data_IF_766637363485
#
_entry.id   IF_766637363485
#
_cell.length_a   1.000
_cell.length_b   1.000
_cell.length_c   1.000
_cell.angle_alpha   90.00
_cell.angle_beta   90.00
_cell.angle_gamma   90.00
#
_symmetry.space_group_name_H-M   'P 1'
#
loop_
_entity.id
_entity.type
_entity.pdbx_description
1 polymer ?
#
# COMPACT_ATOMS: atom_id res chain seq x y z
N UNK A 1 13.09 18.98 11.36
CA UNK A 1 14.15 18.14 10.36
C UNK A 1 13.62 16.11 9.84
N UNK A 2 12.48 16.13 9.19
CA UNK A 2 12.01 14.82 9.41
C UNK A 2 12.97 13.63 8.73
N UNK A 3 13.51 14.05 7.20
CA UNK A 3 14.72 13.37 7.01
C UNK A 3 15.59 14.44 5.64
N UNK A 4 16.74 13.97 5.96
CA UNK A 4 17.38 14.60 4.88
C UNK A 4 18.40 13.16 4.18
N UNK A 5 18.33 13.58 3.19
CA UNK A 5 18.60 12.99 2.06
C UNK A 5 18.42 13.00 0.40
N UNK A 6 19.04 12.54 -0.64
CA UNK A 6 18.74 12.05 -1.86
C UNK A 6 17.32 12.12 -1.85
N UNK A 7 16.87 13.11 -3.21
CA UNK A 7 15.26 12.65 -3.51
C UNK A 7 14.82 11.39 -3.91
N UNK A 8 15.53 11.09 -4.36
CA UNK A 8 15.42 9.08 -4.95
C UNK A 8 15.25 8.28 -3.84
N UNK A 9 16.12 8.39 -2.62
CA UNK A 9 16.43 7.72 -1.21
C UNK A 9 14.70 8.03 -0.60
N UNK A 10 15.06 9.35 -0.65
CA UNK A 10 13.42 9.85 0.29
C UNK A 10 12.15 9.07 -0.26
N UNK A 11 12.53 8.63 -1.46
CA UNK A 11 11.04 8.01 -2.32
C UNK A 11 11.22 6.69 -1.94
N UNK A 12 12.24 6.28 -2.20
CA UNK A 12 11.88 4.95 -2.23
C UNK A 12 12.07 4.08 -0.58
N UNK A 13 12.81 5.32 0.45
CA UNK A 13 13.29 4.31 1.77
C UNK A 13 12.47 5.48 2.47
N UNK A 14 11.31 5.79 2.39
CA UNK A 14 11.07 6.75 3.40
C UNK A 14 11.11 6.55 4.94
N UNK A 15 11.72 7.60 5.61
CA UNK A 15 12.03 6.86 7.01
C UNK A 15 10.67 7.64 8.24
N UNK A 16 9.58 7.77 7.80
CA UNK A 16 8.28 8.47 8.26
C UNK A 16 7.11 8.41 7.70
N UNK A 17 5.64 8.48 8.03
CA UNK A 17 4.83 8.52 7.45
C UNK A 17 4.71 10.43 6.67
N UNK A 18 5.32 11.13 7.07
CA UNK A 18 4.95 12.41 6.57
C UNK A 18 6.22 12.66 5.54
N UNK A 19 6.90 12.14 5.59
CA UNK A 19 7.80 11.86 4.32
C UNK A 19 7.31 10.63 3.19
N UNK A 20 6.70 9.76 3.49
CA UNK A 20 6.22 8.68 2.64
C UNK A 20 4.80 9.54 1.96
N UNK A 21 4.59 10.73 2.76
CA UNK A 21 3.23 11.08 1.76
C UNK A 21 3.31 12.21 0.98
N UNK A 22 4.55 13.01 1.59
CA UNK A 22 5.22 14.27 0.88
C UNK A 22 5.58 14.13 -0.68
N UNK A 23 6.62 12.80 -0.48
CA UNK A 23 7.09 12.15 -1.60
C UNK A 23 5.85 11.46 -2.59
N UNK A 24 6.17 12.34 -4.19
CA UNK A 24 5.44 11.34 -4.87
C UNK A 24 4.04 12.49 -4.93
N UNK A 25 3.65 11.79 -6.22
CA UNK A 25 2.20 12.51 -7.15
C UNK A 25 1.62 11.32 -7.80
N UNK A 26 0.63 10.85 -7.76
CA UNK A 26 0.01 10.84 -6.56
C UNK A 26 0.78 10.53 -4.98
N UNK A 27 0.30 11.23 -3.90
CA UNK A 27 0.85 10.37 -2.79
C UNK A 27 0.96 8.96 -2.96
N UNK A 28 1.80 8.26 -1.51
CA UNK A 28 1.36 7.20 -1.01
C UNK A 28 -0.04 6.72 -0.36
N UNK A 29 -0.22 5.61 -0.93
CA UNK A 29 -1.58 5.26 -0.06
C UNK A 29 -1.21 5.03 1.43
N UNK A 30 -2.12 5.00 1.98
CA UNK A 30 -1.65 4.69 3.18
C UNK A 30 -3.19 3.62 4.15
N UNK A 31 -3.11 2.40 4.55
CA UNK A 31 -4.20 1.50 5.36
C UNK A 31 -3.51 0.71 6.53
N UNK A 32 -4.41 0.98 7.28
CA UNK A 32 -4.28 0.00 8.55
C UNK A 32 -4.28 -1.64 8.42
N UNK A 33 -3.69 -2.18 9.02
CA UNK A 33 -3.05 -3.36 8.66
C UNK A 33 -2.95 -4.26 9.69
N UNK A 34 -3.62 -5.02 10.20
CA UNK A 34 -3.10 -5.83 11.52
C UNK A 34 -2.16 -7.28 11.50
N UNK A 35 -0.93 -7.16 11.95
CA UNK A 35 -0.26 -7.88 11.84
C UNK A 35 -0.29 -9.27 12.17
N UNK A 36 -0.74 -10.45 11.84
CA UNK A 36 -0.95 -11.51 12.08
C UNK A 36 0.20 -12.68 11.77
N UNK A 37 0.34 -13.85 12.48
CA UNK A 37 0.97 -15.02 12.19
C UNK A 37 -0.25 -15.92 11.39
N UNK A 38 0.60 -16.81 10.61
CA UNK A 38 -0.46 -17.93 9.95
C UNK A 38 0.60 -18.79 9.39
N UNK A 39 0.36 -19.71 9.86
CA UNK A 39 1.18 -21.00 10.05
C UNK A 39 2.82 -20.66 10.20
N UNK A 40 3.71 -20.54 9.03
CA UNK A 40 5.26 -20.09 8.67
C UNK A 40 5.00 -19.11 8.22
N UNK A 41 3.96 -17.80 8.05
CA UNK A 41 3.94 -16.71 7.30
C UNK A 41 3.31 -15.90 8.57
N UNK A 42 3.57 -14.27 7.99
CA UNK A 42 3.47 -13.56 8.58
C UNK A 42 2.26 -12.49 7.58
N UNK A 43 1.48 -12.28 7.80
CA UNK A 43 0.25 -11.35 7.07
C UNK A 43 -0.24 -10.50 7.73
N UNK A 44 -0.70 -9.40 6.48
CA UNK A 44 -1.13 -7.81 6.82
C UNK A 44 -2.55 -8.42 6.59
N UNK A 45 -3.53 -8.02 7.49
CA UNK A 45 -4.72 -7.91 7.71
C UNK A 45 -5.36 -7.16 7.39
N UNK A 46 -6.39 -6.80 6.50
CA UNK A 46 -6.75 -5.23 6.15
C UNK A 46 -8.38 -5.95 5.90
N UNK A 47 -9.47 -6.19 6.74
CA UNK A 47 -10.89 -5.66 6.39
C UNK A 47 -10.88 -7.68 6.37
N UNK A 48 -11.06 -8.61 5.32
CA UNK A 48 -11.33 -9.77 4.97
C UNK A 48 -10.35 -10.32 3.85
N UNK A 49 -9.18 -9.27 3.92
CA UNK A 49 -8.19 -10.14 3.39
C UNK A 49 -6.35 -10.33 3.62
N UNK A 50 -6.44 -11.19 3.56
CA UNK A 50 -4.93 -11.85 4.47
C UNK A 50 -3.65 -11.63 2.93
N UNK A 51 -2.82 -10.80 3.42
CA UNK A 51 -1.65 -10.33 2.53
C UNK A 51 -0.62 -11.04 2.76
N UNK A 52 0.25 -12.01 2.43
CA UNK A 52 1.15 -12.49 2.64
C UNK A 52 2.51 -11.55 2.61
N UNK A 53 3.24 -11.41 3.98
CA UNK A 53 4.22 -10.48 3.67
C UNK A 53 5.65 -11.59 3.40
N UNK A 54 6.49 -10.33 2.50
CA UNK A 54 8.06 -11.07 1.71
C UNK A 54 8.90 -10.98 3.13
N UNK A 55 9.59 -12.28 3.28
CA UNK A 55 10.30 -12.78 4.64
C UNK A 55 11.42 -11.57 5.34
N UNK A 56 11.80 -10.91 4.45
CA UNK A 56 12.81 -9.66 5.37
C UNK A 56 11.77 -8.27 6.12
N UNK A 57 10.64 -8.58 5.27
CA UNK A 57 9.55 -7.33 6.28
C UNK A 57 8.74 -7.69 6.90
N UNK A 58 8.77 -9.29 7.12
CA UNK A 58 7.67 -10.11 8.07
C UNK A 58 8.93 -10.45 9.29
N UNK A 59 9.98 -10.23 9.12
CA UNK A 59 11.23 -10.55 10.23
C UNK A 59 11.45 -9.10 10.84
N UNK A 60 11.04 -7.86 10.27
CA UNK A 60 11.58 -6.66 10.63
C UNK A 60 10.34 -6.72 11.84
N UNK A 61 9.03 -6.83 11.31
CA UNK A 61 7.76 -6.75 12.06
C UNK A 61 7.80 -7.80 13.03
N UNK A 62 8.41 -9.11 13.20
CA UNK A 62 8.23 -9.80 14.29
C UNK A 62 9.04 -9.30 14.92
N UNK A 63 11.03 -8.95 14.91
CA UNK A 63 11.84 -8.44 15.71
C UNK A 63 11.64 -7.14 16.23
N UNK A 64 10.37 -6.14 15.81
CA UNK A 64 9.99 -4.94 16.55
C UNK A 64 8.93 -5.00 17.03
N UNK A 65 8.37 -6.85 17.51
CA UNK A 65 7.02 -7.27 18.60
C UNK A 65 5.44 -6.68 17.75
N UNK A 66 5.68 -6.65 16.44
CA UNK A 66 4.45 -6.07 16.01
C UNK A 66 3.44 -6.80 15.65
N UNK A 67 3.87 -7.74 15.50
CA UNK A 67 2.99 -9.39 15.51
C UNK A 67 1.72 -9.11 16.31
N UNK A 68 0.11 -9.00 16.38
CA UNK A 68 -0.64 -8.50 16.86
C UNK A 68 -1.32 -7.43 17.43
N UNK A 69 -0.29 -6.85 16.56
CA UNK A 69 -0.64 -5.10 16.55
C UNK A 69 -1.33 -4.74 15.17
N UNK A 70 -1.82 -3.66 14.54
CA UNK A 70 -2.25 -2.65 13.94
C UNK A 70 -1.00 -1.68 13.76
N UNK A 71 -1.01 -1.47 12.48
CA UNK A 71 0.50 -0.70 11.74
C UNK A 71 0.02 0.04 10.29
N UNK A 72 0.49 0.72 10.30
CA UNK A 72 0.29 2.00 8.61
C UNK A 72 0.93 1.01 7.64
N UNK A 73 0.49 0.37 7.11
CA UNK A 73 0.83 -0.34 5.39
C UNK A 73 1.05 0.95 4.41
N UNK A 74 2.33 1.39 3.97
CA UNK A 74 2.13 2.47 2.75
C UNK A 74 2.14 1.20 1.80
N UNK A 75 1.77 1.81 0.20
CA UNK A 75 1.79 1.25 -1.03
C UNK A 75 1.76 2.42 -2.23
N UNK A 76 2.48 2.60 -3.38
CA UNK A 76 2.50 3.52 -4.30
C UNK A 76 1.48 3.34 -4.79
N UNK A 77 1.12 4.38 -5.80
CA UNK A 77 -0.60 4.15 -6.54
C UNK A 77 0.30 2.86 -7.77
N UNK A 78 1.09 3.05 -8.33
CA UNK A 78 1.97 2.41 -9.45
C UNK A 78 1.84 0.93 -9.34
N UNK A 79 2.28 0.71 -7.77
CA UNK A 79 1.84 -0.92 -6.72
C UNK A 79 1.07 -1.44 -6.57
N UNK A 80 -0.01 -0.54 -7.08
CA UNK A 80 -1.38 -1.46 -6.91
C UNK A 80 -1.60 -1.63 -8.40
N UNK A 81 -1.60 -2.72 -8.98
CA UNK A 81 -2.04 -3.43 -10.06
C UNK A 81 -3.90 -4.19 -9.92
N UNK A 82 -4.16 -3.23 -11.37
CA UNK A 82 -5.36 -3.79 -11.20
C UNK A 82 -5.25 -5.45 -12.48
N UNK A 83 -6.34 -6.57 -11.97
CA UNK A 83 -5.78 -7.75 -12.52
C UNK A 83 -7.38 -8.37 -12.64
N UNK A 84 -7.59 -9.14 -13.46
CA UNK A 84 -8.73 -9.94 -13.65
C UNK A 84 -8.60 -10.88 -13.12
N UNK A 85 -7.88 -11.51 -12.37
CA UNK A 85 -7.20 -12.51 -11.47
C UNK A 85 -6.97 -11.91 -9.92
N UNK A 86 -6.99 -10.98 -9.87
CA UNK A 86 -6.39 -10.07 -8.78
C UNK A 86 -7.32 -10.55 -7.27
N UNK A 87 -6.55 -10.66 -6.22
CA UNK A 87 -7.38 -11.51 -5.31
C UNK A 87 -7.37 -10.33 -4.51
N UNK A 88 -7.80 -9.07 -4.75
CA UNK A 88 -8.75 -8.37 -3.60
C UNK A 88 -9.81 -7.87 -4.85
N UNK A 89 -10.97 -7.39 -4.54
CA UNK A 89 -11.64 -6.41 -5.02
C UNK A 89 -12.22 -5.27 -4.61
N UNK A 90 -12.42 -4.59 -5.19
CA UNK A 90 -14.11 -3.13 -5.24
C UNK A 90 -14.28 -3.06 -6.41
N UNK A 91 -15.32 -1.57 -6.04
CA UNK A 91 -15.78 -0.80 -7.07
C UNK A 91 -15.45 0.56 -7.06
N UNK A 92 -14.94 0.93 -8.95
CA UNK A 92 -14.31 2.04 -9.02
C UNK A 92 -14.83 3.11 -8.78
N UNK A 93 -14.99 4.10 -8.07
CA UNK A 93 -15.23 5.34 -7.43
C UNK A 93 -15.34 6.58 -8.55
N UNK A 94 -14.01 6.82 -8.87
CA UNK A 94 -13.79 7.76 -10.39
C UNK A 94 -12.41 6.98 -10.42
N UNK A 95 -12.68 7.46 -12.45
CA UNK A 95 -11.59 6.80 -13.10
C UNK A 95 -11.10 8.46 -13.61
N UNK A 96 -9.79 8.84 -13.68
CA UNK A 96 -9.56 10.07 -14.18
C UNK A 96 -8.46 9.67 -15.47
N UNK A 97 -8.20 10.47 -16.00
CA UNK A 97 -7.25 10.11 -17.26
C UNK A 97 -6.39 11.77 -16.89
N UNK A 98 -5.54 11.72 -16.46
CA UNK A 98 -4.51 13.01 -16.60
C UNK A 98 -3.27 12.52 -17.38
N UNK A 99 -3.19 13.50 -18.53
CA UNK A 99 -2.46 13.19 -19.32
C UNK A 99 -2.22 11.90 -20.49
N UNK A 100 -1.18 10.95 -20.04
CA UNK A 100 -1.16 9.57 -20.56
C UNK A 100 -1.35 8.76 -19.44
N UNK A 101 -1.96 9.06 -18.03
CA UNK A 101 -1.76 8.29 -17.18
C UNK A 101 -3.35 8.24 -16.82
N UNK A 102 -3.54 6.79 -16.34
CA UNK A 102 -4.90 6.53 -15.67
C UNK A 102 -5.08 6.23 -14.38
N UNK A 103 -5.53 6.95 -13.45
CA UNK A 103 -5.49 6.33 -12.06
C UNK A 103 -7.19 5.86 -12.35
N UNK A 104 -7.37 4.96 -11.05
CA UNK A 104 -8.44 4.70 -10.40
C UNK A 104 -8.85 4.63 -9.00
N UNK A 105 -9.60 5.24 -8.75
CA UNK A 105 -9.83 5.76 -7.09
C UNK A 105 -11.02 4.46 -6.73
N UNK A 106 -11.10 3.45 -5.71
CA UNK A 106 -11.66 2.62 -5.02
C UNK A 106 -11.43 2.28 -3.62
N UNK A 107 -12.43 2.11 -2.38
CA UNK A 107 -12.01 2.29 -1.64
C UNK A 107 -11.85 0.66 -0.90
N UNK A 108 -10.44 0.27 0.05
CA UNK A 108 -10.37 -0.72 0.78
C UNK A 108 -10.74 -1.14 2.02
N UNK A 109 -11.65 -1.44 2.85
CA UNK A 109 -11.94 -1.33 3.72
C UNK A 109 -11.76 -0.31 4.41
N UNK A 110 -12.79 0.78 3.85
CA UNK A 110 -13.31 1.95 3.70
C UNK A 110 -12.37 3.08 3.53
N UNK A 111 -11.51 2.72 3.21
CA UNK A 111 -9.97 3.68 3.20
C UNK A 111 -10.04 4.00 1.62
N UNK A 112 -10.30 4.94 0.95
CA UNK A 112 -9.79 5.02 -0.45
C UNK A 112 -8.58 5.23 -0.74
N UNK A 113 -8.32 4.29 -1.77
CA UNK A 113 -6.97 4.72 -1.91
C UNK A 113 -6.88 5.17 -3.70
N UNK A 114 -5.96 5.15 -4.20
CA UNK A 114 -5.63 5.59 -5.75
C UNK A 114 -4.66 4.07 -6.35
N UNK A 115 -5.08 4.00 -7.71
CA UNK A 115 -4.02 2.93 -8.65
C UNK A 115 -3.78 3.78 -9.61
N UNK A 116 -2.75 3.89 -9.89
CA UNK A 116 -1.98 3.93 -11.37
C UNK A 116 -1.94 2.91 -11.87
N UNK A 117 -2.90 3.01 -13.28
CA UNK A 117 -2.90 1.44 -14.07
C UNK A 117 -2.70 1.89 -15.70
N UNK A 118 -2.55 1.15 -16.06
CA UNK A 118 -2.24 0.67 -17.72
C UNK A 118 -3.53 1.78 -18.27
N UNK A 119 -3.25 2.91 -19.54
CA UNK A 119 -4.02 3.38 -20.03
C UNK A 119 -5.19 2.44 -20.92
N UNK A 120 -4.59 1.38 -21.20
CA UNK A 120 -5.83 0.47 -21.93
C UNK A 120 -6.30 -0.69 -21.12
N UNK A 121 -6.65 0.14 -19.25
CA UNK A 121 -7.88 -0.45 -18.72
C UNK A 121 -9.18 -0.71 -19.31
N UNK A 122 -9.99 -1.47 -18.73
CA UNK A 122 -11.27 -1.06 -19.55
C UNK A 122 -12.06 -0.67 -18.54
N UNK A 123 -11.74 -0.32 -16.99
CA UNK A 123 -12.46 -0.65 -15.78
C UNK A 123 -12.62 1.20 -15.89
N UNK A 124 -13.74 1.35 -15.47
CA UNK A 124 -14.74 2.93 -15.32
C UNK A 124 -15.45 3.02 -14.43
N UNK A 125 -16.26 4.19 -13.83
CA UNK A 125 -16.37 4.36 -12.95
C UNK A 125 -17.77 3.66 -12.98
N UNK A 126 -17.80 3.17 -11.58
CA UNK A 126 -19.05 2.08 -11.06
C UNK A 126 -18.55 0.83 -11.59
N UNK A 127 -17.92 0.36 -12.08
CA UNK A 127 -17.18 -1.07 -12.42
C UNK A 127 -16.71 -1.73 -11.46
N UNK A 128 -16.88 -2.88 -11.25
CA UNK A 128 -16.03 -3.76 -10.59
C UNK A 128 -14.52 -3.83 -11.11
N UNK A 129 -13.43 -3.88 -9.85
CA UNK A 129 -12.29 -3.80 -10.08
C UNK A 129 -11.88 -4.82 -9.46
N UNK A 130 -10.68 -5.89 -9.74
CA UNK A 130 -9.43 -6.56 -9.01
C UNK A 130 -8.46 -6.18 -9.03
N UNK A 131 -7.77 -6.57 -8.13
CA UNK A 131 -6.76 -6.04 -7.98
C UNK A 131 -5.18 -6.22 -6.99
N UNK A 132 -4.17 -6.51 -7.27
CA UNK A 132 -3.10 -6.77 -6.33
C UNK A 132 -2.64 -5.70 -5.57
N UNK A 133 -2.04 -5.83 -4.68
CA UNK A 133 -0.56 -5.05 -4.30
C UNK A 133 0.61 -5.82 -4.31
N UNK A 134 1.71 -4.94 -4.74
CA UNK A 134 2.81 -5.77 -4.81
C UNK A 134 3.46 -5.11 -3.65
N UNK A 135 3.62 -6.16 -2.69
CA UNK A 135 3.90 -6.46 -1.43
C UNK A 135 5.66 -6.34 -1.03
N UNK A 136 6.16 -6.67 -2.12
CA UNK A 136 8.10 -6.63 -2.21
C UNK A 136 8.24 -4.83 -2.15
N UNK A 137 7.23 -4.22 -2.60
CA UNK A 137 7.05 -2.57 -2.63
C UNK A 137 6.23 -1.72 -1.65
N UNK A 138 5.54 -2.42 -0.40
CA UNK A 138 5.01 -1.88 0.60
C UNK A 138 5.82 -1.45 1.93
N UNK A 139 5.91 -0.42 2.46
CA UNK A 139 6.27 0.17 3.14
C UNK A 139 5.23 0.33 5.20
N UNK A 140 6.17 -0.19 6.17
CA UNK A 140 5.31 -0.48 7.07
C UNK A 140 5.81 0.59 8.10
N UNK A 141 4.97 1.23 9.04
CA UNK A 141 5.02 2.34 9.64
C UNK A 141 4.51 2.16 11.33
N UNK A 142 4.83 2.25 12.04
CA UNK A 142 4.74 2.22 13.57
C UNK A 142 3.54 3.07 13.47
N UNK A 143 2.10 3.07 14.48
CA UNK A 143 0.99 3.88 13.94
C UNK A 143 1.37 4.71 14.84
N UNK A 144 2.46 4.38 16.17
CA UNK A 144 2.01 5.67 17.51
C UNK A 144 2.90 6.75 16.63
N UNK A 145 4.09 6.36 16.81
CA UNK A 145 5.28 7.01 16.15
C UNK A 145 5.68 7.81 14.99
N UNK A 146 4.89 6.95 13.74
CA UNK A 146 4.67 7.52 12.60
C UNK A 146 6.08 6.82 11.90
N UNK A 147 7.11 6.11 12.39
CA UNK A 147 8.25 5.79 12.28
C UNK A 147 8.51 4.62 11.05
N UNK A 148 9.35 4.46 10.02
CA UNK A 148 9.12 3.02 9.30
C UNK A 148 9.64 1.79 10.47
N UNK A 149 9.08 1.31 10.01
CA UNK A 149 9.36 -0.52 10.61
C UNK A 149 10.04 -1.09 9.68
N UNK A 150 9.76 -0.66 8.57
CA UNK A 150 11.00 -1.31 6.91
C UNK A 150 10.33 -1.05 6.18
N UNK A 151 10.77 -0.68 5.05
CA UNK A 151 10.66 0.14 3.73
C UNK A 151 10.71 -1.23 2.71
#
# INVERSE_FOLDING_TARGET
VQQVDTPQNLYQKPGNLFVAGFMGSPQMNFLDAEIKEKGSDIVAVIGKDELVIPAAKAKALKDGGYVGKTVVMGIRPEDVADRADGSMSSTVKVYELLGAEVFLYFDVNGTQITARVDPGTKAKTGDPVKFDFNMEKTHFFDKDTELVITN
#
